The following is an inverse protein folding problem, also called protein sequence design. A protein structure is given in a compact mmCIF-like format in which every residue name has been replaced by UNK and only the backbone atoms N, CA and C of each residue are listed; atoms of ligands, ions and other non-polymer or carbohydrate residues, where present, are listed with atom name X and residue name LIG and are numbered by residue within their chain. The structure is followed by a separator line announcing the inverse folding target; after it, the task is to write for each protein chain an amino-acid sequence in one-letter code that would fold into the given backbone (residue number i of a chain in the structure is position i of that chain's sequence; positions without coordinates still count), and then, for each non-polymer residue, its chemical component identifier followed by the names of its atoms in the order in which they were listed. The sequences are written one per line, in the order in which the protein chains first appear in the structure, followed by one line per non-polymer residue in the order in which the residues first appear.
data_IF_707667038060
#
_entry.id   IF_707667038060
#
_cell.length_a   1.000
_cell.length_b   1.000
_cell.length_c   1.000
_cell.angle_alpha   90.00
_cell.angle_beta   90.00
_cell.angle_gamma   90.00
#
_symmetry.space_group_name_H-M   'P 1'
#
loop_
_entity.id
_entity.type
_entity.pdbx_description
1 polymer ?
#
# COMPACT_ATOMS: atom_id res chain seq x y z
N UNK A 1 18.36 -5.88 -9.34
CA UNK A 1 17.09 -6.40 -10.53
C UNK A 1 15.76 -6.37 -10.09
N UNK A 2 14.65 -5.47 -10.67
CA UNK A 2 13.61 -4.87 -10.19
C UNK A 2 12.74 -6.39 -9.85
N UNK A 3 11.79 -6.78 -8.98
CA UNK A 3 11.20 -7.58 -8.30
C UNK A 3 9.86 -7.37 -9.91
N UNK A 4 9.34 -8.78 -9.99
CA UNK A 4 8.07 -8.76 -11.56
C UNK A 4 7.33 -9.63 -10.51
N UNK A 5 5.93 -9.01 -10.96
CA UNK A 5 4.77 -9.70 -11.03
C UNK A 5 3.71 -9.85 -12.38
N UNK A 6 3.67 -11.77 -12.69
CA UNK A 6 3.04 -12.20 -13.78
C UNK A 6 1.79 -12.15 -13.53
N UNK A 7 0.46 -11.11 -13.96
CA UNK A 7 -0.20 -10.98 -13.35
C UNK A 7 -1.14 -11.13 -15.28
N UNK A 8 -1.98 -12.15 -15.39
CA UNK A 8 -2.68 -12.43 -16.60
C UNK A 8 -3.70 -11.41 -16.95
N UNK A 9 -3.81 -11.40 -18.30
CA UNK A 9 -5.04 -10.19 -18.79
C UNK A 9 -6.58 -10.32 -18.19
N UNK A 10 -6.89 -11.97 -17.75
CA UNK A 10 -8.05 -11.84 -17.24
C UNK A 10 -7.93 -11.64 -16.16
N UNK A 11 -7.25 -12.16 -15.38
CA UNK A 11 -7.20 -10.84 -13.41
C UNK A 11 -7.51 -9.77 -13.60
N UNK A 12 -6.38 -9.00 -14.40
CA UNK A 12 -6.29 -7.51 -14.48
C UNK A 12 -8.21 -7.44 -14.83
N UNK A 13 -8.80 -7.52 -16.04
CA UNK A 13 -10.44 -7.39 -15.86
C UNK A 13 -11.28 -7.36 -15.26
N UNK A 14 -10.50 -8.83 -14.56
CA UNK A 14 -11.45 -8.91 -13.01
C UNK A 14 -11.14 -7.99 -12.21
N UNK A 15 -10.12 -7.80 -12.24
CA UNK A 15 -9.93 -6.72 -10.94
C UNK A 15 -10.79 -5.23 -11.54
N UNK A 16 -10.29 -4.86 -12.88
CA UNK A 16 -11.51 -3.57 -13.32
C UNK A 16 -12.68 -3.77 -13.31
N UNK A 17 -13.18 -5.08 -13.42
CA UNK A 17 -14.83 -4.98 -13.37
C UNK A 17 -14.90 -4.75 -12.31
N UNK A 18 -14.52 -5.38 -11.19
CA UNK A 18 -14.74 -5.28 -9.69
C UNK A 18 -14.80 -3.65 -9.16
N UNK A 19 -13.33 -2.86 -9.41
CA UNK A 19 -13.34 -1.63 -9.22
C UNK A 19 -14.47 -0.99 -9.79
N UNK A 20 -14.73 -0.82 -11.18
CA UNK A 20 -16.04 -0.17 -11.86
C UNK A 20 -17.25 -0.11 -10.95
N UNK A 21 -17.20 -1.90 -10.84
CA UNK A 21 -19.02 -1.81 -9.70
C UNK A 21 -18.70 -1.90 -8.14
N UNK A 22 -17.69 -1.28 -7.99
CA UNK A 22 -17.70 -1.24 -6.60
C UNK A 22 -17.49 0.01 -5.86
N UNK A 23 -17.59 0.96 -6.70
CA UNK A 23 -17.49 2.57 -7.11
C UNK A 23 -19.28 3.07 -5.97
N UNK A 24 -18.95 4.07 -5.50
CA UNK A 24 -17.78 4.66 -5.19
C UNK A 24 -17.01 4.54 -4.31
N UNK A 25 -17.25 3.01 -3.13
CA UNK A 25 -16.20 2.30 -2.32
C UNK A 25 -14.83 1.88 -3.19
N UNK A 26 -13.78 1.66 -2.28
CA UNK A 26 -13.10 0.75 -2.60
C UNK A 26 -13.24 -0.83 -2.57
N UNK A 27 -12.81 -1.31 -3.82
CA UNK A 27 -12.72 -2.90 -3.62
C UNK A 27 -11.34 -3.24 -2.95
N UNK A 28 -11.08 -4.67 -2.72
CA UNK A 28 -10.31 -4.85 -2.33
C UNK A 28 -10.50 -6.71 -2.11
N UNK A 29 -9.12 -7.40 -2.21
CA UNK A 29 -9.26 -8.97 -2.22
C UNK A 29 -7.61 -9.52 -2.12
N UNK A 30 -7.22 -10.51 -2.04
CA UNK A 30 -5.90 -10.99 -2.48
C UNK A 30 -5.76 -12.02 -3.07
N UNK A 31 -4.41 -12.18 -4.00
CA UNK A 31 -4.09 -12.99 -5.39
C UNK A 31 -3.04 -14.14 -5.19
N UNK A 32 -4.25 -15.12 -4.86
CA UNK A 32 -3.00 -16.66 -4.78
C UNK A 32 -2.05 -16.27 -6.33
N UNK A 33 -0.93 -17.15 -5.88
CA UNK A 33 -0.01 -17.38 -7.04
C UNK A 33 1.37 -18.16 -6.37
N UNK A 34 2.18 -18.19 -7.07
CA UNK A 34 3.51 -18.80 -7.09
C UNK A 34 4.78 -17.76 -7.80
N UNK A 35 5.36 -16.34 -6.94
CA UNK A 35 6.08 -15.66 -7.70
C UNK A 35 6.93 -16.31 -8.71
N UNK A 36 7.22 -15.47 -9.63
CA UNK A 36 6.07 -14.20 -10.16
C UNK A 36 4.82 -14.33 -10.84
N UNK A 37 4.04 -15.76 -10.57
CA UNK A 37 2.99 -15.62 -11.62
C UNK A 37 1.78 -15.90 -10.04
N UNK A 38 1.01 -14.63 -10.46
CA UNK A 38 -0.42 -14.84 -10.25
C UNK A 38 -1.65 -15.38 -10.93
N UNK A 39 -2.09 -16.44 -10.40
CA UNK A 39 -3.21 -17.71 -10.73
C UNK A 39 -4.49 -17.29 -10.00
N UNK A 40 -5.31 -16.87 -8.96
CA UNK A 40 -6.23 -16.24 -8.86
C UNK A 40 -6.89 -15.06 -8.19
N UNK A 41 -8.10 -14.43 -8.37
CA UNK A 41 -8.31 -13.63 -7.39
C UNK A 41 -9.45 -14.07 -6.06
N UNK A 42 -8.98 -13.84 -5.35
CA UNK A 42 -9.95 -13.87 -3.99
C UNK A 42 -10.63 -12.25 -3.16
N UNK A 43 -11.66 -12.06 -3.88
CA UNK A 43 -12.32 -10.98 -3.76
C UNK A 43 -12.60 -11.20 -1.98
N UNK A 44 -12.79 -9.71 -1.42
CA UNK A 44 -13.33 -9.76 -0.05
C UNK A 44 -14.25 -8.51 -0.42
N UNK A 45 -14.98 -8.70 0.61
CA UNK A 45 -15.72 -7.02 0.85
C UNK A 45 -15.25 -6.38 1.88
N UNK A 46 -14.90 -5.16 1.74
CA UNK A 46 -14.15 -3.90 2.19
C UNK A 46 -14.90 -3.72 3.49
N UNK A 47 -14.26 -4.32 4.80
CA UNK A 47 -14.58 -4.00 6.17
C UNK A 47 -13.93 -2.33 7.21
N UNK A 48 -13.88 -1.48 6.12
CA UNK A 48 -13.08 -0.63 6.37
C UNK A 48 -14.11 0.38 6.83
N UNK A 49 -14.20 1.36 8.17
CA UNK A 49 -15.20 2.36 8.71
C UNK A 49 -15.34 3.19 7.20
N UNK A 50 -14.25 3.56 6.56
CA UNK A 50 -14.62 4.54 5.73
C UNK A 50 -14.20 4.35 4.27
N UNK A 51 -15.02 3.41 3.76
CA UNK A 51 -14.50 2.39 2.34
C UNK A 51 -14.25 3.59 1.13
N UNK A 52 -14.82 4.38 1.18
CA UNK A 52 -14.51 5.40 -0.32
C UNK A 52 -13.21 6.06 0.04
N UNK A 53 -12.16 5.96 0.67
CA UNK A 53 -10.79 6.14 1.13
C UNK A 53 -9.68 5.59 1.54
N UNK A 54 -10.22 4.13 2.46
CA UNK A 54 -9.51 3.00 2.63
C UNK A 54 -10.20 1.45 2.46
N UNK A 55 -9.48 0.90 2.10
CA UNK A 55 -9.86 -0.47 2.11
C UNK A 55 -9.18 -1.34 3.50
N UNK A 56 -10.05 -2.13 3.82
CA UNK A 56 -9.55 -3.39 4.59
C UNK A 56 -9.81 -4.75 4.24
N UNK A 57 -8.96 -6.18 4.27
CA UNK A 57 -9.68 -7.09 3.98
C UNK A 57 -9.81 -7.61 5.06
N UNK A 58 -11.24 -8.60 4.83
CA UNK A 58 -11.75 -9.50 5.71
C UNK A 58 -10.98 -10.62 6.23
N UNK A 59 -10.63 -10.11 7.48
CA UNK A 59 -9.61 -11.42 8.01
C UNK A 59 -9.55 -13.16 7.63
N UNK A 60 -10.98 -13.33 7.37
CA UNK A 60 -11.46 -14.68 6.87
C UNK A 60 -10.89 -15.01 5.73
N UNK A 61 -10.65 -14.30 4.83
CA UNK A 61 -9.65 -13.45 3.51
C UNK A 61 -8.59 -13.97 3.38
N UNK A 62 -7.47 -13.04 4.68
CA UNK A 62 -6.74 -13.04 4.98
C UNK A 62 -6.13 -14.72 5.13
N UNK A 63 -7.29 -15.29 6.02
CA UNK A 63 -6.55 -16.10 6.40
C UNK A 63 -6.45 -17.56 5.53
N UNK A 64 -6.95 -17.30 4.15
CA UNK A 64 -7.22 -18.24 2.79
C UNK A 64 -5.30 -18.64 2.57
N UNK A 65 -4.68 -17.65 3.00
CA UNK A 65 -2.81 -17.38 3.03
C UNK A 65 -2.84 -19.21 2.91
N UNK A 66 -2.96 -19.91 4.72
CA UNK A 66 -2.79 -21.07 5.14
C UNK A 66 -3.18 -22.25 3.85
N UNK A 67 -3.82 -21.87 3.42
CA UNK A 67 -4.86 -23.21 2.29
C UNK A 67 -4.02 -23.08 1.14
N UNK A 68 -3.36 -21.55 0.68
CA UNK A 68 -2.70 -21.92 -0.44
C UNK A 68 -1.25 -22.30 -0.35
N UNK A 69 -0.72 -21.94 0.89
CA UNK A 69 0.84 -22.61 1.80
C UNK A 69 0.08 -23.92 1.63
N UNK A 70 -0.48 -24.59 1.99
CA UNK A 70 -1.00 -25.65 2.18
C UNK A 70 -1.06 -26.67 0.58
N UNK A 71 -1.63 -25.67 -0.44
CA UNK A 71 -1.49 -26.42 -1.86
C UNK A 71 0.07 -25.95 -2.42
N UNK A 72 1.03 -25.50 -1.94
CA UNK A 72 2.71 -25.01 -2.13
C UNK A 72 2.29 -24.14 -2.76
N UNK A 73 1.63 -23.03 -2.94
CA UNK A 73 0.81 -21.50 -3.51
C UNK A 73 1.27 -20.71 -2.32
N UNK A 74 1.45 -19.34 -2.31
CA UNK A 74 1.14 -18.17 -1.59
C UNK A 74 0.52 -16.88 -2.01
N UNK A 75 -0.04 -16.64 -0.76
CA UNK A 75 -0.24 -14.83 -1.12
C UNK A 75 0.34 -13.89 -2.02
N UNK A 76 0.48 -13.63 -3.36
CA UNK A 76 1.31 -13.47 -4.01
C UNK A 76 1.13 -11.92 -3.91
N UNK A 77 0.01 -11.16 -3.83
CA UNK A 77 -0.52 -9.84 -3.62
C UNK A 77 -1.62 -9.73 -3.19
N UNK A 78 -2.08 -8.27 -2.85
CA UNK A 78 -2.78 -7.56 -1.91
C UNK A 78 -3.51 -6.98 -2.93
N UNK A 79 -4.81 -6.58 -3.28
CA UNK A 79 -5.29 -6.06 -4.76
C UNK A 79 -6.10 -4.75 -3.73
N UNK A 80 -6.52 -3.17 -4.16
CA UNK A 80 -7.59 -2.95 -3.89
C UNK A 80 -7.52 -1.59 -5.31
N UNK A 81 -8.94 -0.93 -5.17
CA UNK A 81 -9.12 0.25 -5.76
C UNK A 81 -8.77 1.86 -5.35
N UNK A 82 -8.72 2.51 -6.17
CA UNK A 82 -8.53 3.31 -5.89
C UNK A 82 -9.56 4.79 -6.94
N UNK A 83 -10.81 5.03 -6.52
CA UNK A 83 -12.05 5.12 -7.32
C UNK A 83 -11.75 6.78 -8.00
N UNK A 84 -11.15 7.64 -7.04
CA UNK A 84 -10.65 8.99 -7.50
C UNK A 84 -9.02 9.44 -7.66
N UNK A 85 -8.13 8.75 -6.85
CA UNK A 85 -6.79 8.67 -6.58
C UNK A 85 -6.22 7.79 -7.57
N UNK A 86 -4.57 8.39 -8.05
CA UNK A 86 -3.67 7.39 -9.28
C UNK A 86 -3.56 6.56 -8.76
N UNK A 87 -3.04 5.54 -9.39
CA UNK A 87 -2.95 3.92 -9.41
C UNK A 87 -1.41 4.41 -8.47
N UNK A 88 -1.03 4.93 -7.35
CA UNK A 88 -0.01 4.70 -6.44
C UNK A 88 -0.20 4.73 -5.06
N UNK A 89 0.44 4.14 -3.79
CA UNK A 89 0.20 3.92 -2.92
C UNK A 89 -0.09 5.15 -2.23
N UNK A 90 -1.29 5.32 -1.54
CA UNK A 90 -1.66 6.53 -0.67
C UNK A 90 -0.72 7.14 0.88
N UNK A 91 -1.31 7.66 1.28
CA UNK A 91 0.06 7.53 2.74
C UNK A 91 -1.02 6.76 3.73
N UNK A 92 -2.06 6.46 3.91
CA UNK A 92 -3.12 5.44 4.56
C UNK A 92 -2.79 3.95 4.06
N UNK A 93 -2.69 3.46 2.62
CA UNK A 93 -2.03 2.46 2.41
C UNK A 93 -0.14 1.95 2.84
N UNK A 94 0.19 3.32 2.79
CA UNK A 94 1.37 2.80 3.75
C UNK A 94 1.18 2.89 5.20
N UNK A 95 0.33 3.40 5.97
CA UNK A 95 -0.12 3.02 7.42
C UNK A 95 -0.05 1.75 7.49
N UNK A 96 -1.21 1.29 7.02
CA UNK A 96 -1.77 -0.04 7.03
C UNK A 96 -0.61 -1.27 6.52
N UNK A 97 -0.26 -0.89 5.76
CA UNK A 97 0.37 -2.02 5.05
C UNK A 97 1.49 -3.16 5.86
N UNK A 98 0.55 -4.28 6.62
CA UNK A 98 1.41 -5.51 7.18
C UNK A 98 1.94 -6.74 6.32
N UNK A 99 2.34 -6.46 5.03
CA UNK A 99 2.32 -8.08 4.79
C UNK A 99 3.34 -7.68 3.71
N UNK A 100 4.33 -7.36 3.70
CA UNK A 100 5.92 -7.01 3.29
C UNK A 100 6.53 -7.63 2.06
N UNK A 101 6.04 -9.15 2.11
CA UNK A 101 6.37 -10.15 1.42
C UNK A 101 5.37 -9.93 -0.45
N UNK A 102 4.15 -9.45 0.04
CA UNK A 102 3.07 -9.45 -0.87
C UNK A 102 3.09 -8.48 -1.35
N UNK A 103 2.88 -8.23 -3.18
CA UNK A 103 2.81 -6.90 -3.81
C UNK A 103 1.40 -6.65 -3.77
N UNK A 104 1.39 -5.13 -3.33
CA UNK A 104 0.30 -4.22 -3.48
C UNK A 104 -0.31 -4.05 -4.76
N UNK A 105 -1.19 -4.32 -5.37
CA UNK A 105 -1.97 -3.74 -7.33
C UNK A 105 -2.94 -2.90 -6.61
N UNK A 106 -2.93 -1.80 -7.38
CA UNK A 106 -3.68 -0.50 -6.98
C UNK A 106 -4.74 0.10 -8.41
N UNK A 107 -5.67 -0.63 -8.52
CA UNK A 107 -6.24 0.09 -9.52
C UNK A 107 -6.50 1.00 -9.72
N UNK A 108 -6.28 1.84 -10.08
CA UNK A 108 -6.82 3.54 -10.25
C UNK A 108 -7.76 3.51 -11.69
N UNK A 109 -9.08 4.44 -11.09
CA UNK A 109 -10.38 4.85 -12.09
C UNK A 109 -10.66 6.31 -12.01
N UNK A 110 -8.66 7.03 -11.85
CA UNK A 110 -8.95 8.13 -11.75
C UNK A 110 -8.90 9.04 -13.59
N UNK A 111 -8.68 7.78 -14.41
CA UNK A 111 -8.15 8.32 -15.47
C UNK A 111 -9.35 7.60 -16.51
N UNK A 112 -9.64 8.26 -17.85
CA UNK A 112 -10.31 7.73 -18.67
C UNK A 112 -10.38 6.17 -18.79
N UNK A 113 -9.00 5.83 -18.88
CA UNK A 113 -9.00 4.34 -18.69
C UNK A 113 -8.56 3.91 -17.15
N UNK A 114 -8.69 2.71 -17.02
CA UNK A 114 -8.35 1.94 -15.55
C UNK A 114 -6.77 1.69 -15.73
N UNK A 115 -6.17 1.81 -14.58
CA UNK A 115 -4.73 1.65 -14.68
C UNK A 115 -4.60 0.91 -13.67
N UNK A 116 -3.80 0.14 -13.23
CA UNK A 116 -2.93 -0.94 -12.60
C UNK A 116 -1.71 -0.64 -12.53
N UNK A 117 -1.07 -0.88 -11.47
CA UNK A 117 0.08 -0.67 -10.66
C UNK A 117 0.70 -1.93 -9.13
N UNK A 118 1.75 -2.40 -9.27
CA UNK A 118 2.34 -2.82 -8.24
C UNK A 118 3.26 -2.18 -7.63
N UNK A 119 3.45 -2.32 -6.63
CA UNK A 119 4.11 -1.98 -5.33
C UNK A 119 4.40 -3.16 -3.86
N UNK A 120 5.95 -2.44 -3.60
CA UNK A 120 6.32 -3.30 -2.10
C UNK A 120 5.78 -2.17 -1.18
N UNK A 121 5.80 -2.02 -0.23
CA UNK A 121 5.45 -1.75 0.93
C UNK A 121 6.29 -1.92 1.69
N UNK A 122 7.23 -1.55 1.86
CA UNK A 122 8.28 -2.17 3.15
C UNK A 122 8.42 -0.94 4.45
N UNK A 123 8.19 -1.65 5.60
CA UNK A 123 8.16 -0.83 6.47
C UNK A 123 10.19 -0.74 6.99
N UNK A 124 10.64 0.69 7.28
CA UNK A 124 11.91 0.79 7.31
C UNK A 124 12.34 0.80 8.81
N UNK A 125 12.79 0.34 9.58
CA UNK A 125 13.39 0.37 11.21
C UNK A 125 14.18 1.74 10.78
N UNK A 126 13.87 3.06 11.67
CA UNK A 126 14.56 4.03 11.62
C UNK A 126 14.41 4.97 13.12
N UNK A 127 15.77 5.53 13.86
CA UNK A 127 15.74 6.09 14.70
C UNK A 127 15.86 7.68 14.16
N UNK A 128 14.81 7.98 14.44
CA UNK A 128 14.47 9.70 14.11
C UNK A 128 14.10 10.57 15.22
N UNK A 129 14.01 11.83 15.97
CA UNK A 129 13.48 12.83 16.19
C UNK A 129 11.81 13.04 15.58
N UNK A 130 10.82 13.05 15.50
CA UNK A 130 9.77 13.10 15.36
C UNK A 130 9.42 14.28 15.32
N UNK A 131 9.58 15.39 16.84
CA UNK A 131 9.36 16.46 17.18
C UNK A 131 10.33 17.48 16.29
N UNK A 132 12.04 17.33 16.05
CA UNK A 132 12.70 18.19 15.24
C UNK A 132 12.09 17.53 13.86
N UNK A 133 11.87 16.97 13.23
CA UNK A 133 11.24 16.20 11.48
C UNK A 133 9.67 17.58 11.79
N UNK A 134 9.02 17.63 12.61
CA UNK A 134 7.63 18.35 12.78
C UNK A 134 8.34 20.30 12.48
N UNK A 135 9.38 20.17 12.47
CA UNK A 135 9.62 21.63 12.64
C UNK A 135 10.29 22.25 11.35
N UNK A 136 10.66 20.95 10.59
CA UNK A 136 11.62 21.38 9.51
C UNK A 136 10.26 21.01 8.41
N UNK A 137 9.64 20.10 8.11
CA UNK A 137 8.71 19.83 7.48
C UNK A 137 6.86 19.71 7.71
N UNK A 138 6.35 20.10 6.66
CA UNK A 138 5.17 20.31 6.88
C UNK A 138 4.20 18.73 6.75
N UNK A 139 3.90 18.03 7.36
CA UNK A 139 2.82 17.01 7.19
C UNK A 139 1.72 17.33 7.35
N UNK A 140 0.87 16.60 6.17
CA UNK A 140 -1.07 16.56 6.25
C UNK A 140 -1.34 15.28 6.92
N UNK A 141 -2.62 16.45 7.16
CA UNK A 141 -3.85 14.95 8.04
C UNK A 141 -4.34 14.48 6.48
N UNK A 142 -4.31 12.99 6.52
CA UNK A 142 -4.76 12.24 5.84
C UNK A 142 -6.43 12.14 6.02
N UNK A 143 -6.29 11.29 7.49
CA UNK A 143 -7.49 11.12 8.15
C UNK A 143 -7.34 12.11 9.38
N UNK A 144 -8.17 12.06 10.45
CA UNK A 144 -8.43 12.41 11.55
C UNK A 144 -7.49 11.45 12.30
N UNK A 145 -6.32 12.28 13.16
CA UNK A 145 -5.35 11.69 14.22
C UNK A 145 -4.09 10.91 12.89
N UNK A 146 -4.02 10.94 11.50
CA UNK A 146 -3.09 10.15 10.68
C UNK A 146 -2.25 11.33 9.93
N UNK A 147 -1.00 11.71 9.84
CA UNK A 147 -0.71 11.96 9.74
C UNK A 147 0.50 11.64 8.57
N UNK A 148 0.94 12.31 7.32
CA UNK A 148 1.74 12.18 6.28
C UNK A 148 2.74 12.99 6.06
N UNK A 149 3.86 12.89 5.58
CA UNK A 149 4.89 13.32 4.29
C UNK A 149 5.12 12.20 3.58
N UNK A 150 5.27 12.41 1.78
CA UNK A 150 5.99 11.83 0.97
C UNK A 150 6.83 12.54 0.93
N UNK A 151 8.28 11.60 0.56
CA UNK A 151 9.61 11.91 0.01
C UNK A 151 9.70 11.21 -1.45
N UNK A 152 9.74 12.29 -2.66
CA UNK A 152 10.24 11.57 -3.42
C UNK A 152 11.24 10.93 -3.82
N UNK A 153 11.75 10.66 -4.59
CA UNK A 153 12.97 9.97 -5.22
C UNK A 153 13.93 11.23 -5.65
N UNK A 154 15.39 11.62 -4.84
CA UNK A 154 16.06 12.62 -5.09
C UNK A 154 16.00 13.87 -4.44
N UNK A 155 14.70 13.57 -3.48
CA UNK A 155 14.51 15.02 -2.87
C UNK A 155 15.48 14.87 -1.60
N UNK A 156 16.04 16.58 -1.05
CA UNK A 156 16.96 16.23 -0.32
C UNK A 156 16.27 15.78 0.97
N UNK A 157 17.43 14.95 1.70
CA UNK A 157 16.73 14.70 3.48
C UNK A 157 16.40 15.67 4.42
N UNK A 158 15.58 16.25 5.35
CA UNK A 158 15.62 17.38 6.05
C UNK A 158 17.24 16.63 7.33
N UNK A 159 17.51 17.66 7.68
CA UNK A 159 18.58 17.82 8.89
C UNK A 159 18.09 16.90 10.12
N UNK A 160 16.73 16.53 10.03
CA UNK A 160 16.41 15.53 11.53
C UNK A 160 16.35 14.38 11.17
N UNK A 161 16.44 13.56 9.28
CA UNK A 161 17.00 12.56 9.28
C UNK A 161 18.38 12.22 8.94
N UNK A 162 18.93 13.32 8.24
CA UNK A 162 20.30 13.13 7.80
C UNK A 162 21.39 12.72 9.01
N UNK A 163 20.88 13.65 9.89
CA UNK A 163 21.96 13.39 11.14
C UNK A 163 21.68 12.03 12.54
N UNK A 164 20.85 11.16 11.78
CA UNK A 164 20.39 9.67 12.65
C UNK A 164 20.61 8.81 11.72
N UNK A 165 20.81 7.36 12.57
CA UNK A 165 20.82 6.28 11.88
C UNK A 165 19.83 5.82 10.88
N UNK A 166 19.40 7.02 10.42
CA UNK A 166 18.26 6.88 9.02
C UNK A 166 18.42 6.14 7.89
N UNK A 167 18.15 4.67 7.60
CA UNK A 167 19.03 4.31 6.52
C UNK A 167 17.39 3.86 5.47
N UNK A 168 16.90 4.98 5.04
CA UNK A 168 15.71 5.02 4.38
C UNK A 168 15.99 5.01 2.37
N UNK A 169 15.30 3.97 1.87
CA UNK A 169 15.63 3.98 0.59
C UNK A 169 14.29 4.62 -0.57
N UNK A 170 14.31 5.80 -1.12
CA UNK A 170 13.47 6.61 -2.13
C UNK A 170 12.82 5.87 -3.22
N UNK A 171 12.02 6.65 -2.95
CA UNK A 171 11.33 7.20 -2.40
C UNK A 171 10.34 6.68 -0.91
N UNK A 172 9.48 7.29 -0.14
CA UNK A 172 9.02 6.96 1.04
C UNK A 172 8.01 7.77 2.02
N UNK A 173 7.22 7.12 2.58
CA UNK A 173 6.53 7.31 3.14
C UNK A 173 6.83 8.23 5.04
N UNK A 174 6.89 9.25 5.38
CA UNK A 174 7.03 9.20 6.85
C UNK A 174 5.46 9.59 7.43
N UNK A 175 4.84 8.10 7.82
CA UNK A 175 3.61 8.59 8.23
C UNK A 175 3.71 8.28 10.05
N UNK A 176 2.73 9.12 10.92
CA UNK A 176 2.44 8.84 12.08
C UNK A 176 1.23 9.12 12.64
N UNK A 177 0.89 8.39 13.40
CA UNK A 177 -0.68 8.21 14.26
C UNK A 177 -0.72 8.91 15.34
N UNK A 178 -1.65 9.78 15.43
CA UNK A 178 -1.89 10.38 17.23
C UNK A 178 -3.38 10.65 17.33
N UNK A 179 -3.63 9.67 18.25
CA UNK A 179 -5.57 9.92 18.31
C UNK A 179 -6.10 11.05 19.28
N UNK A 180 -5.01 11.65 20.43
CA UNK A 180 -5.24 12.79 20.91
C UNK A 180 -3.65 13.41 21.18
N UNK A 181 -3.86 14.31 21.92
CA UNK A 181 -2.49 15.33 21.75
C UNK A 181 -1.67 15.28 22.85
N UNK A 182 -2.06 14.10 23.73
CA UNK A 182 -1.28 13.75 24.88
C UNK A 182 -0.85 12.10 24.83
N UNK A 183 -1.44 11.51 23.78
CA UNK A 183 -0.62 10.18 23.17
C UNK A 183 0.69 10.17 22.35
N UNK A 184 1.51 9.58 23.32
CA UNK A 184 2.66 9.24 22.13
C UNK A 184 2.41 8.84 20.66
N UNK A 185 3.05 9.47 20.04
CA UNK A 185 2.52 9.30 18.23
C UNK A 185 3.29 7.93 17.95
N UNK A 186 2.57 6.99 17.48
CA UNK A 186 3.18 6.02 16.61
C UNK A 186 3.33 6.85 15.27
N UNK A 187 4.55 5.95 15.02
CA UNK A 187 5.19 6.16 13.77
C UNK A 187 6.05 4.88 12.73
N UNK A 188 5.72 5.24 11.33
CA UNK A 188 6.21 4.24 10.69
C UNK A 188 7.15 4.99 9.41
N UNK A 189 8.10 4.79 9.13
CA UNK A 189 9.03 4.89 7.42
C UNK A 189 8.57 3.89 6.45
N UNK A 190 7.79 4.03 5.27
CA UNK A 190 7.64 2.88 4.46
C UNK A 190 7.94 3.22 2.89
N UNK A 191 8.77 2.86 3.12
CA UNK A 191 9.71 2.40 1.32
C UNK A 191 8.50 2.04 0.51
N UNK A 192 8.41 2.88 -1.13
CA UNK A 192 7.44 2.66 -1.62
C UNK A 192 8.30 2.26 -2.90
N UNK A 193 8.92 0.83 -3.19
CA UNK A 193 9.39 -0.03 -4.38
C UNK A 193 8.11 -0.19 -5.31
N UNK A 194 8.39 0.62 -6.83
CA UNK A 194 7.33 -0.03 -7.85
C UNK A 194 7.81 -1.19 -8.33
N UNK A 195 6.84 -2.35 -8.49
CA UNK A 195 7.05 -3.68 -9.26
C UNK A 195 6.52 -3.79 -10.31
N UNK A 196 7.39 -4.72 -11.33
CA UNK A 196 7.22 -4.66 -12.93
C UNK A 196 6.23 -5.78 -13.11
N UNK A 197 4.85 -5.01 -13.50
CA UNK A 197 3.53 -5.86 -13.93
C UNK A 197 3.73 -6.40 -15.52
N UNK A 198 3.95 -7.79 -15.92
CA UNK A 198 3.69 -8.53 -16.65
C UNK A 198 2.51 -9.23 -17.38
N UNK A 199 1.98 -8.47 -18.58
CA UNK A 199 0.60 -9.88 -18.89
C UNK A 199 1.20 -10.58 -19.70
N UNK A 200 0.82 -11.30 -19.97
CA UNK A 200 0.83 -12.77 -21.18
C UNK A 200 -0.37 -13.21 -21.12
#
# INVERSE_FOLDING_TARGET
MTRELVLPYTLQLQIIDQSLAGKPEEICGIVRGREPQATALVPSRNVAEERTINYLVEPSVLMQQFVFEDAGDSMVAIYHSHPESPAYPSATDAWTAAYPESVYLICSLKALQPVIRGFELLDIEADFDLTALKQQISFHETRPGLFAWYRATGTPLPDALDRTRFPARDPFYVVWFQPDPVAEPEVRVVYVGEIRLKSH
#
